data_IF_651162444172
#
_entry.id   IF_651162444172
#
_cell.length_a   1.000
_cell.length_b   1.000
_cell.length_c   1.000
_cell.angle_alpha   90.00
_cell.angle_beta   90.00
_cell.angle_gamma   90.00
#
_symmetry.space_group_name_H-M   'P 1'
#
loop_
_entity.id
_entity.type
_entity.pdbx_description
1 polymer ?
#
# COMPACT_ATOMS: atom_id res chain seq x y z
N UNK A 1 -91.37 -1.44 -16.75
CA UNK A 1 -91.02 -2.32 -17.94
C UNK A 1 -89.48 -1.30 -18.53
N UNK A 2 -88.98 -1.85 -18.56
CA UNK A 2 -87.83 -2.92 -19.57
C UNK A 2 -87.09 -3.66 -19.13
N UNK A 3 -86.68 -5.00 -19.30
CA UNK A 3 -85.78 -5.82 -18.89
C UNK A 3 -84.95 -6.32 -20.27
N UNK A 4 -83.80 -6.33 -20.51
CA UNK A 4 -82.95 -7.14 -21.47
C UNK A 4 -81.37 -7.12 -20.79
N UNK A 5 -81.07 -8.14 -19.84
CA UNK A 5 -79.85 -9.22 -20.41
C UNK A 5 -78.70 -9.41 -20.66
N UNK A 6 -77.71 -9.66 -19.77
CA UNK A 6 -77.21 -10.76 -19.57
C UNK A 6 -75.59 -10.39 -19.94
N UNK A 7 -74.44 -10.69 -19.73
CA UNK A 7 -74.32 -11.20 -18.12
C UNK A 7 -72.49 -11.66 -17.85
N UNK A 8 -72.13 -11.60 -16.70
CA UNK A 8 -71.21 -12.24 -15.84
C UNK A 8 -69.72 -11.80 -16.46
N UNK A 9 -68.80 -11.09 -15.30
CA UNK A 9 -67.96 -12.13 -14.64
C UNK A 9 -67.13 -10.75 -14.28
N UNK A 10 -66.33 -11.23 -13.00
CA UNK A 10 -65.31 -10.59 -12.05
C UNK A 10 -64.02 -10.27 -12.47
N UNK A 11 -63.50 -8.83 -12.40
CA UNK A 11 -61.86 -9.38 -11.85
C UNK A 11 -61.05 -7.81 -11.59
N UNK A 12 -61.00 -7.50 -10.21
CA UNK A 12 -60.23 -6.85 -10.01
C UNK A 12 -58.75 -6.41 -10.62
N UNK A 13 -59.14 -4.65 -10.30
CA UNK A 13 -57.71 -3.46 -10.81
C UNK A 13 -56.67 -3.84 -9.90
N UNK A 14 -55.62 -4.35 -10.47
CA UNK A 14 -54.35 -4.49 -9.84
C UNK A 14 -53.90 -3.53 -8.84
N UNK A 15 -53.19 -4.31 -8.07
CA UNK A 15 -52.20 -3.64 -6.89
C UNK A 15 -50.50 -2.87 -8.02
N UNK A 16 -50.55 -1.78 -7.33
CA UNK A 16 -49.54 -0.96 -7.64
C UNK A 16 -48.50 -1.33 -7.02
N UNK A 17 -47.41 -1.74 -7.32
CA UNK A 17 -46.40 -1.75 -5.93
C UNK A 17 -45.72 -0.24 -6.07
N UNK A 18 -45.81 0.62 -5.20
CA UNK A 18 -45.34 1.37 -4.60
C UNK A 18 -43.60 0.68 -4.09
N UNK A 19 -42.86 0.32 -4.61
CA UNK A 19 -41.45 -0.11 -4.58
C UNK A 19 -40.96 0.89 -3.76
N UNK A 20 -41.10 1.40 -2.32
CA UNK A 20 -40.24 1.92 -1.14
C UNK A 20 -38.99 1.45 -1.71
N UNK A 21 -38.07 2.65 -2.18
CA UNK A 21 -36.58 2.28 -2.67
C UNK A 21 -36.21 3.17 -1.05
N UNK A 22 -35.62 2.00 -0.95
CA UNK A 22 -34.52 2.39 0.52
C UNK A 22 -33.79 3.44 0.17
N UNK A 23 -33.64 4.75 0.41
CA UNK A 23 -32.73 5.23 -0.17
C UNK A 23 -31.65 5.02 1.58
N UNK A 24 -30.75 4.54 1.30
CA UNK A 24 -29.90 3.97 2.05
C UNK A 24 -28.86 5.16 2.31
N UNK A 25 -29.29 5.21 3.76
CA UNK A 25 -27.98 6.39 4.07
C UNK A 25 -26.78 5.99 3.51
N UNK A 26 -26.15 7.07 3.43
CA UNK A 26 -24.13 7.38 3.03
C UNK A 26 -23.65 6.46 4.81
N UNK A 27 -23.05 5.84 4.29
CA UNK A 27 -22.39 5.05 5.56
C UNK A 27 -21.66 6.19 6.25
N UNK A 28 -21.92 5.91 7.86
CA UNK A 28 -21.41 7.14 8.58
C UNK A 28 -19.69 7.36 7.95
N UNK A 29 -19.14 8.85 7.90
CA UNK A 29 -18.10 8.50 7.91
C UNK A 29 -16.94 8.20 9.09
N UNK A 30 -16.58 6.86 8.59
CA UNK A 30 -15.13 6.30 9.66
C UNK A 30 -13.98 7.20 10.03
N UNK A 31 -13.33 6.80 10.57
CA UNK A 31 -11.73 7.55 11.04
C UNK A 31 -11.44 7.35 8.99
N UNK A 32 -11.09 8.93 8.54
CA UNK A 32 -10.37 9.09 7.44
C UNK A 32 -9.25 9.13 8.02
N UNK A 33 -8.21 8.16 7.36
CA UNK A 33 -6.75 7.62 7.77
C UNK A 33 -6.15 9.17 7.47
N UNK A 34 -5.70 9.21 8.84
CA UNK A 34 -4.43 10.43 8.91
C UNK A 34 -3.90 10.26 7.74
N UNK A 35 -2.64 11.14 7.44
CA UNK A 35 -1.85 11.13 6.25
C UNK A 35 -0.49 10.64 6.57
N UNK A 36 -0.59 8.93 6.98
CA UNK A 36 0.32 8.66 7.39
C UNK A 36 1.20 7.98 6.36
N UNK A 37 2.82 8.91 6.64
CA UNK A 37 3.33 8.75 5.25
C UNK A 37 3.93 6.86 4.93
N UNK A 38 3.60 6.41 6.28
CA UNK A 38 3.85 5.12 5.94
C UNK A 38 3.07 4.04 6.05
N UNK A 39 3.02 2.88 5.78
CA UNK A 39 1.65 1.93 5.33
C UNK A 39 2.52 0.44 5.67
N UNK A 40 1.61 -0.30 6.48
CA UNK A 40 1.94 -2.08 7.02
C UNK A 40 1.10 -2.50 5.81
N UNK A 41 1.10 -3.59 5.54
CA UNK A 41 0.86 -5.38 5.36
C UNK A 41 1.29 -6.27 5.35
N UNK A 42 0.24 -7.06 5.97
CA UNK A 42 0.80 -8.85 6.16
C UNK A 42 0.52 -9.98 5.10
N UNK A 43 1.44 -10.97 4.52
CA UNK A 43 1.14 -12.01 3.99
C UNK A 43 0.70 -12.63 4.18
N UNK A 44 0.37 -14.13 4.02
CA UNK A 44 -0.36 -15.47 4.42
C UNK A 44 0.20 -15.75 5.20
N UNK A 45 1.57 -15.78 5.14
CA UNK A 45 3.04 -16.17 5.96
C UNK A 45 3.07 -15.54 7.36
N UNK A 46 2.33 -14.51 7.26
CA UNK A 46 2.53 -13.34 8.50
C UNK A 46 3.51 -12.68 8.54
N UNK A 47 4.36 -12.70 7.61
CA UNK A 47 5.12 -11.70 7.21
C UNK A 47 5.07 -10.64 7.03
N UNK A 48 5.88 -9.54 7.64
CA UNK A 48 5.18 -7.94 7.68
C UNK A 48 5.88 -7.13 6.35
N UNK A 49 5.28 -6.85 5.84
CA UNK A 49 5.73 -5.39 4.23
C UNK A 49 5.40 -4.22 4.71
N UNK A 50 6.46 -3.07 5.31
CA UNK A 50 6.53 -1.93 5.78
C UNK A 50 6.99 -1.08 4.09
N UNK A 51 6.49 0.01 3.90
CA UNK A 51 6.13 0.97 3.21
C UNK A 51 6.39 2.35 3.42
N UNK A 52 7.62 3.14 3.42
CA UNK A 52 7.72 4.51 3.75
C UNK A 52 8.33 5.33 3.09
N UNK A 53 9.09 6.38 3.83
CA UNK A 53 9.92 7.12 3.67
C UNK A 53 11.28 7.15 4.22
N UNK A 54 12.62 7.67 3.94
CA UNK A 54 13.60 7.66 4.74
C UNK A 54 14.93 9.11 4.21
N UNK A 55 15.63 9.19 5.22
CA UNK A 55 16.72 10.96 4.83
C UNK A 55 18.09 10.12 5.63
N UNK A 56 17.99 8.85 5.88
CA UNK A 56 18.94 8.11 6.91
C UNK A 56 19.79 7.16 5.61
N UNK A 57 20.89 7.78 5.76
CA UNK A 57 21.90 6.99 4.43
C UNK A 57 22.50 5.84 4.71
N UNK A 58 22.18 5.39 6.52
CA UNK A 58 22.81 4.00 6.75
C UNK A 58 20.87 3.44 7.17
N UNK A 59 19.75 3.55 6.23
CA UNK A 59 18.80 2.97 6.62
C UNK A 59 19.62 1.05 6.43
N UNK A 60 18.72 0.27 6.89
CA UNK A 60 19.30 -0.83 6.88
C UNK A 60 18.45 -1.62 5.28
N UNK A 61 19.24 -2.19 4.63
CA UNK A 61 19.24 -2.65 3.29
C UNK A 61 19.91 -4.08 3.48
N UNK A 62 19.19 -4.74 2.77
CA UNK A 62 19.81 -6.21 2.52
C UNK A 62 20.68 -6.71 1.18
N UNK A 63 21.58 -7.00 1.21
CA UNK A 63 22.61 -7.69 -0.04
C UNK A 63 21.59 -8.51 -1.41
N UNK A 64 21.98 -7.93 -2.00
CA UNK A 64 21.31 -8.63 -3.06
C UNK A 64 19.84 -7.31 -3.73
N UNK A 65 19.25 -6.42 -2.89
CA UNK A 65 17.78 -5.79 -3.15
C UNK A 65 18.17 -4.77 -4.18
N UNK A 66 17.43 -4.29 -4.42
CA UNK A 66 16.77 -3.10 -5.77
C UNK A 66 17.47 -2.43 -5.71
N UNK A 67 17.67 -1.76 -5.08
CA UNK A 67 18.71 -0.68 -4.35
C UNK A 67 19.25 -0.70 -3.06
N UNK A 68 20.33 -0.95 -2.50
CA UNK A 68 20.91 -1.02 -1.30
C UNK A 68 22.24 0.31 -0.89
N UNK A 69 21.44 1.59 -1.39
CA UNK A 69 22.80 2.85 -1.78
C UNK A 69 21.54 4.26 -1.84
N UNK A 70 21.88 5.19 -0.48
CA UNK A 70 21.18 6.15 -0.74
C UNK A 70 21.95 7.33 -1.55
N UNK A 71 20.75 7.31 -2.19
CA UNK A 71 21.64 8.82 -3.67
C UNK A 71 21.42 10.10 -3.51
N UNK A 72 20.69 10.37 -2.18
CA UNK A 72 20.52 11.64 -1.97
C UNK A 72 18.94 12.16 -2.25
N UNK A 73 18.52 13.27 -1.36
CA UNK A 73 16.96 13.60 -1.02
C UNK A 73 16.26 11.98 -0.37
N UNK A 74 15.31 12.56 0.04
CA UNK A 74 14.33 11.72 0.35
C UNK A 74 13.89 10.41 -0.33
N UNK A 75 14.26 9.18 -0.02
CA UNK A 75 13.80 8.15 -0.23
C UNK A 75 12.46 7.74 -0.02
N UNK A 76 11.81 6.34 -0.86
CA UNK A 76 10.71 5.76 -0.26
C UNK A 76 11.91 4.35 -0.08
N UNK A 77 11.18 3.60 1.02
CA UNK A 77 11.73 2.45 1.48
C UNK A 77 10.91 1.71 1.45
N UNK A 78 11.24 -0.10 1.26
CA UNK A 78 10.48 -1.28 1.13
C UNK A 78 10.95 -2.48 1.86
N UNK A 79 10.75 -2.74 3.05
CA UNK A 79 11.07 -3.71 4.32
C UNK A 79 10.05 -4.84 4.12
N UNK A 80 10.55 -5.91 4.10
CA UNK A 80 9.57 -7.25 4.81
C UNK A 80 10.63 -7.26 5.99
N UNK A 81 9.70 -7.83 7.07
CA UNK A 81 10.01 -7.96 7.91
C UNK A 81 9.48 -9.67 8.41
N UNK A 82 9.86 -11.05 8.80
CA UNK A 82 9.92 -12.12 9.17
C UNK A 82 8.74 -12.04 10.26
N UNK A 83 7.57 -13.02 10.14
CA UNK A 83 6.76 -12.98 10.83
C UNK A 83 6.89 -12.63 12.51
N UNK A 84 8.50 -13.45 13.19
CA UNK A 84 8.53 -13.12 14.39
C UNK A 84 9.49 -11.73 14.54
N UNK A 85 9.02 -10.73 13.58
CA UNK A 85 9.79 -10.11 13.39
C UNK A 85 11.12 -9.61 13.95
N UNK A 86 11.58 -10.74 14.16
CA UNK A 86 13.47 -10.83 14.51
C UNK A 86 14.60 -10.73 13.09
N UNK A 87 14.33 -10.46 12.12
CA UNK A 87 14.89 -10.35 10.72
C UNK A 87 14.12 -9.54 9.35
N UNK A 88 14.81 -8.83 8.82
CA UNK A 88 14.56 -8.57 7.58
C UNK A 88 14.92 -9.26 6.29
N UNK A 89 13.69 -9.75 5.88
CA UNK A 89 14.07 -11.07 4.90
C UNK A 89 14.29 -10.06 3.23
N UNK A 90 13.76 -8.59 3.48
CA UNK A 90 13.90 -7.74 2.31
C UNK A 90 13.70 -6.45 3.05
N UNK A 91 15.00 -5.62 2.43
CA UNK A 91 15.03 -4.31 2.70
C UNK A 91 15.89 -3.43 1.83
N UNK A 92 15.18 -2.65 1.08
CA UNK A 92 15.18 -1.53 -0.41
C UNK A 92 14.88 -0.30 -0.46
N UNK A 93 15.81 0.47 -0.92
CA UNK A 93 15.61 1.94 -1.12
C UNK A 93 14.33 1.88 -2.43
N UNK A 94 13.93 3.02 -2.53
CA UNK A 94 12.79 2.99 -3.73
C UNK A 94 13.09 4.45 -4.55
N UNK A 95 13.84 4.76 -5.16
CA UNK A 95 14.33 6.54 -5.27
C UNK A 95 14.97 6.63 -6.18
N UNK A 96 15.24 8.11 -6.65
CA UNK A 96 16.21 8.89 -7.26
C UNK A 96 16.59 9.77 -6.72
N UNK A 97 17.55 10.54 -7.67
CA UNK A 97 18.45 11.87 -7.08
C UNK A 97 17.61 12.64 -6.57
N UNK A 98 16.36 12.86 -5.92
CA UNK A 98 15.92 14.21 -5.76
C UNK A 98 14.57 13.24 -4.76
N UNK A 99 13.56 13.84 -4.27
CA UNK A 99 12.30 13.27 -3.12
C UNK A 99 11.47 12.75 -3.91
N UNK A 100 11.61 11.41 -2.74
CA UNK A 100 10.56 10.24 -3.50
C UNK A 100 9.75 9.89 -2.22
N UNK A 101 8.79 9.21 -1.93
CA UNK A 101 8.35 8.39 -0.84
C UNK A 101 7.27 7.93 -0.81
N UNK A 102 7.42 6.55 -0.63
CA UNK A 102 6.00 5.25 -0.63
C UNK A 102 4.65 5.74 0.42
N UNK A 103 3.66 5.79 0.35
CA UNK A 103 2.72 6.31 0.59
C UNK A 103 1.82 5.01 1.07
N UNK A 104 1.52 4.14 0.38
CA UNK A 104 0.75 2.82 0.91
C UNK A 104 1.46 1.49 0.33
N UNK A 105 0.59 0.17 0.49
CA UNK A 105 1.38 -1.14 0.24
C UNK A 105 0.31 -2.01 0.29
N UNK A 106 0.10 -2.70 -0.96
CA UNK A 106 -0.79 -4.14 -0.16
C UNK A 106 -0.15 -5.32 -1.13
N UNK A 107 -0.49 -6.25 -0.82
CA UNK A 107 0.40 -7.82 -0.91
C UNK A 107 -0.66 -8.30 -1.72
N UNK A 108 -0.50 -9.51 -2.64
CA UNK A 108 -1.31 -10.00 -3.36
C UNK A 108 -1.05 -11.21 -3.22
N UNK A 109 -1.77 -12.30 -3.50
CA UNK A 109 -1.89 -14.06 -3.24
C UNK A 109 -0.48 -14.15 -3.75
N UNK A 110 0.52 -13.82 -4.23
CA UNK A 110 1.57 -14.45 -4.61
C UNK A 110 2.77 -14.18 -3.87
N UNK A 111 2.44 -13.22 -3.00
CA UNK A 111 3.35 -12.49 -2.11
C UNK A 111 4.51 -11.05 -2.47
N UNK A 112 3.56 -10.18 -3.49
CA UNK A 112 4.02 -9.70 -4.73
C UNK A 112 3.54 -8.29 -3.56
N UNK A 113 4.52 -7.32 -3.65
CA UNK A 113 3.94 -5.74 -2.72
C UNK A 113 3.66 -4.81 -4.08
N UNK A 114 2.64 -4.37 -4.26
CA UNK A 114 2.47 -3.19 -4.59
C UNK A 114 2.54 -1.83 -4.25
N UNK A 115 3.44 -1.13 -4.25
CA UNK A 115 3.54 -0.07 -3.84
C UNK A 115 3.06 1.19 -4.21
N UNK A 116 2.81 2.73 -3.21
CA UNK A 116 2.31 3.71 -4.22
C UNK A 116 3.05 4.90 -3.41
N UNK A 117 3.04 5.86 -4.19
CA UNK A 117 3.79 6.90 -3.66
C UNK A 117 4.14 7.98 -4.21
N UNK A 118 5.07 8.86 -4.36
CA UNK A 118 5.27 9.98 -4.98
C UNK A 118 6.93 10.43 -5.13
N UNK A 119 6.93 10.78 -6.72
CA UNK A 119 8.22 10.95 -7.10
C UNK A 119 8.58 12.34 -7.59
N UNK A 120 10.02 13.01 -7.03
CA UNK A 120 10.17 14.38 -8.16
C UNK A 120 11.44 13.63 -8.68
N UNK A 121 11.66 12.75 -8.59
CA UNK A 121 13.04 12.09 -9.39
C UNK A 121 12.89 12.09 -11.02
N UNK A 122 14.03 12.80 -11.50
CA UNK A 122 13.94 12.56 -13.24
C UNK A 122 14.55 11.12 -13.51
N UNK A 123 15.24 10.68 -12.45
CA UNK A 123 15.97 9.32 -12.60
C UNK A 123 15.43 8.58 -12.04
N UNK A 124 14.12 8.57 -11.57
CA UNK A 124 13.03 7.55 -10.62
C UNK A 124 13.10 6.17 -11.28
N UNK A 125 13.67 4.90 -10.31
CA UNK A 125 13.70 3.48 -11.53
C UNK A 125 11.71 2.89 -11.77
N UNK A 126 12.28 3.37 -13.60
CA UNK A 126 11.09 2.78 -13.93
C UNK A 126 11.50 1.36 -15.37
N UNK A 127 10.19 0.60 -15.19
CA UNK A 127 10.31 0.15 -15.99
C UNK A 127 10.32 -0.40 -17.82
N UNK A 128 10.64 -0.69 -18.33
CA UNK A 128 10.45 -0.57 -19.86
C UNK A 128 8.46 -0.35 -20.54
N UNK A 129 8.17 0.18 -21.43
CA UNK A 129 6.93 0.12 -21.33
C UNK A 129 5.97 0.82 -20.04
N UNK A 130 6.94 1.65 -18.90
CA UNK A 130 6.28 2.75 -18.26
C UNK A 130 4.97 3.75 -19.17
N UNK A 131 4.23 4.17 -18.91
CA UNK A 131 3.02 5.04 -19.22
C UNK A 131 3.85 6.47 -18.98
N UNK A 132 5.07 6.53 -17.67
CA UNK A 132 5.44 7.68 -17.97
C UNK A 132 6.56 7.41 -17.60
N UNK A 133 7.84 7.31 -17.48
CA UNK A 133 9.25 7.01 -17.51
C UNK A 133 10.22 7.71 -16.57
N UNK A 134 9.64 9.16 -16.36
CA UNK A 134 10.12 10.67 -16.01
C UNK A 134 9.60 11.55 -15.55
N UNK A 135 9.96 11.94 -14.53
CA UNK A 135 8.79 13.46 -13.69
C UNK A 135 8.54 14.22 -14.63
N UNK A 136 7.32 14.56 -14.92
CA UNK A 136 6.95 15.37 -15.85
C UNK A 136 6.99 16.88 -15.63
N UNK A 137 6.71 17.05 -13.85
CA UNK A 137 7.27 18.54 -13.91
C UNK A 137 5.67 19.49 -13.84
N UNK A 138 4.69 18.69 -12.99
CA UNK A 138 3.31 19.26 -13.38
C UNK A 138 3.53 20.67 -12.18
N UNK A 139 2.18 21.75 -12.73
CA UNK A 139 2.33 22.76 -12.14
C UNK A 139 1.46 22.80 -11.09
N UNK A 140 1.84 22.75 -9.44
CA UNK A 140 0.92 23.05 -8.38
C UNK A 140 1.55 24.43 -7.61
N UNK A 141 2.34 25.18 -8.63
CA UNK A 141 2.43 26.63 -7.93
C UNK A 141 4.34 27.02 -7.40
N UNK A 142 4.52 27.26 -6.70
CA UNK A 142 5.86 27.47 -6.43
C UNK A 142 6.67 26.85 -6.61
N UNK A 143 6.16 25.42 -6.72
CA UNK A 143 7.28 24.75 -6.70
C UNK A 143 6.83 22.84 -7.90
N UNK A 144 7.60 22.17 -8.61
CA UNK A 144 6.78 21.36 -9.29
C UNK A 144 6.29 20.35 -8.22
N UNK A 145 4.80 19.68 -8.91
CA UNK A 145 4.09 18.84 -8.22
C UNK A 145 5.00 17.85 -8.44
N UNK A 146 5.22 16.63 -7.66
CA UNK A 146 5.38 15.07 -7.55
C UNK A 146 4.62 14.38 -8.69
N UNK A 147 4.76 13.63 -9.33
CA UNK A 147 4.22 12.82 -9.84
C UNK A 147 3.58 11.49 -9.30
N UNK A 148 2.70 10.92 -9.14
CA UNK A 148 2.23 9.86 -8.66
C UNK A 148 3.03 8.55 -9.53
N UNK A 149 3.58 6.99 -8.44
CA UNK A 149 3.66 5.92 -8.82
C UNK A 149 3.22 4.86 -8.41
N UNK A 150 3.06 3.41 -8.64
CA UNK A 150 2.91 2.45 -8.64
C UNK A 150 3.97 1.58 -9.09
N UNK A 151 4.30 0.78 -7.75
CA UNK A 151 5.34 -0.44 -8.60
C UNK A 151 5.39 -1.39 -7.76
N UNK A 152 5.54 -2.30 -8.68
CA UNK A 152 4.77 -3.64 -7.95
C UNK A 152 6.93 -4.77 -7.92
N UNK A 153 7.01 -5.05 -6.39
CA UNK A 153 8.02 -5.60 -6.47
C UNK A 153 7.92 -7.21 -5.94
N UNK A 154 7.84 -8.45 -6.90
CA UNK A 154 8.00 -9.18 -6.96
C UNK A 154 8.99 -10.23 -5.83
N UNK A 155 8.45 -11.41 -5.28
CA UNK A 155 9.21 -12.14 -4.44
C UNK A 155 9.64 -12.66 -5.32
N UNK A 156 9.86 -13.34 -6.43
CA UNK A 156 11.11 -14.12 -7.22
C UNK A 156 12.28 -13.46 -8.20
N UNK A 157 13.25 -13.11 -6.80
CA UNK A 157 14.83 -13.30 -7.69
C UNK A 157 15.60 -13.43 -6.44
N UNK A 158 15.16 -12.79 -5.08
CA UNK A 158 16.56 -13.40 -4.20
C UNK A 158 16.43 -14.60 -3.94
N UNK A 159 17.72 -15.05 -4.98
CA UNK A 159 18.13 -16.11 -4.01
C UNK A 159 18.05 -16.20 -2.18
N UNK A 160 17.65 -17.73 -1.73
CA UNK A 160 17.78 -17.45 -0.11
C UNK A 160 19.46 -17.08 0.37
N UNK A 161 19.06 -16.44 1.57
CA UNK A 161 20.28 -16.17 1.96
C UNK A 161 21.29 -16.99 2.24
N UNK A 162 22.59 -17.39 1.53
CA UNK A 162 23.64 -18.48 1.91
C UNK A 162 23.36 -18.72 3.66
N UNK A 163 22.84 -19.91 3.64
CA UNK A 163 22.91 -20.70 4.69
C UNK A 163 24.03 -20.50 6.04
N UNK A 164 23.80 -19.75 6.60
CA UNK A 164 24.68 -19.17 7.74
C UNK A 164 25.77 -20.28 7.70
N UNK A 165 26.51 -20.40 7.69
CA UNK A 165 28.00 -21.36 7.80
C UNK A 165 29.02 -20.39 8.63
N UNK A 166 28.38 -19.92 9.74
CA UNK A 166 29.39 -19.26 10.33
C UNK A 166 28.48 -18.85 11.62
N UNK A 167 28.86 -19.07 13.16
CA UNK A 167 28.33 -19.35 14.06
C UNK A 167 28.09 -17.63 14.78
N UNK A 168 26.31 -17.39 14.80
CA UNK A 168 26.51 -16.15 14.88
C UNK A 168 26.91 -15.46 16.46
N UNK A 169 27.73 -14.37 16.05
CA UNK A 169 28.09 -13.99 17.16
C UNK A 169 27.27 -12.98 17.47
N UNK A 170 26.11 -12.89 18.52
CA UNK A 170 25.25 -11.74 18.41
C UNK A 170 25.85 -10.32 18.70
N UNK A 171 25.40 -9.60 17.59
CA UNK A 171 25.09 -8.15 17.44
C UNK A 171 23.60 -8.07 17.90
N UNK A 172 23.86 -7.53 19.09
CA UNK A 172 22.85 -7.05 20.44
C UNK A 172 21.75 -5.88 19.19
N UNK A 173 20.72 -6.06 18.74
CA UNK A 173 20.36 -4.78 18.24
C UNK A 173 18.65 -4.83 19.49
N UNK A 174 18.67 -4.60 20.51
CA UNK A 174 17.36 -4.18 21.37
C UNK A 174 16.71 -3.21 21.14
N UNK A 175 15.93 -2.88 20.21
CA UNK A 175 14.78 -2.03 20.31
C UNK A 175 13.83 -2.53 21.68
N UNK A 176 14.24 -1.74 22.82
CA UNK A 176 12.81 -1.36 24.04
C UNK A 176 12.57 0.07 23.98
N UNK A 177 10.93 -0.06 23.88
CA UNK A 177 10.16 1.19 23.97
C UNK A 177 9.59 0.46 24.68
N UNK A 178 9.11 0.71 26.61
CA UNK A 178 8.56 0.75 27.45
C UNK A 178 7.29 1.05 27.24
N UNK A 179 6.33 -0.20 27.49
CA UNK A 179 4.31 0.18 27.04
C UNK A 179 4.89 0.62 28.96
N UNK A 180 4.04 2.23 28.77
CA UNK A 180 3.85 2.53 29.95
C UNK A 180 2.30 1.63 30.18
N UNK A 181 2.66 1.25 31.66
CA UNK A 181 1.61 0.78 32.41
C UNK A 181 1.42 1.94 33.22
N UNK A 182 -0.10 2.88 33.29
CA UNK A 182 -0.86 3.11 34.00
C UNK A 182 -1.29 2.35 35.16
N UNK A 183 -0.98 2.24 36.57
CA UNK A 183 -2.18 2.37 37.48
C UNK A 183 -1.57 2.37 38.49
N UNK A 184 -1.79 3.67 38.80
CA UNK A 184 -2.39 4.15 40.75
C UNK A 184 -3.59 4.35 41.36
#
# INVERSE_FOLDING_TARGET
MSRRKDGWRRSRCRPGAARLRHRSAPPPAGPRPRLSRCSIAVDTSGAAYVAGDTNSADFPTTPGAFQTTYEGGRHAFVTKLEAAGGELLYSTFLGGSLEDGGHNIAIDASGSAYVVGFTRSFDFPTTPGAFQATWGKGDCGPQPCPDAFVTKLATASNPPPPTPTATPTPASYRVYLPLNQKNH
#
